data_IF_450013028142
#
_entry.id   IF_450013028142
#
_cell.length_a   1.000
_cell.length_b   1.000
_cell.length_c   1.000
_cell.angle_alpha   90.00
_cell.angle_beta   90.00
_cell.angle_gamma   90.00
#
_symmetry.space_group_name_H-M   'P 1'
#
loop_
_entity.id
_entity.type
_entity.pdbx_description
1 polymer ?
#
# COMPACT_ATOMS: atom_id res chain seq x y z
N UNK A 1 -17.46 15.11 -5.41
CA UNK A 1 -16.06 14.32 -4.73
C UNK A 1 -16.10 13.27 -4.06
N UNK A 2 -15.80 12.04 -4.41
CA UNK A 2 -16.50 10.74 -3.81
C UNK A 2 -15.34 10.13 -2.61
N UNK A 3 -16.71 10.68 -1.43
CA UNK A 3 -16.03 10.79 0.14
C UNK A 3 -15.17 9.60 0.09
N UNK A 4 -15.57 8.22 -0.45
CA UNK A 4 -14.77 6.72 -0.16
C UNK A 4 -13.37 6.73 -1.00
N UNK A 5 -13.25 7.65 -2.09
CA UNK A 5 -11.65 7.74 -2.55
C UNK A 5 -11.08 8.13 -1.46
N UNK A 6 -11.29 9.20 -0.78
CA UNK A 6 -10.51 9.95 0.33
C UNK A 6 -10.20 9.53 1.82
N UNK A 7 -11.29 8.29 1.81
CA UNK A 7 -10.97 7.61 3.23
C UNK A 7 -10.29 6.69 2.40
N UNK A 8 -10.08 6.39 1.53
CA UNK A 8 -9.30 4.91 1.09
C UNK A 8 -7.71 5.24 1.16
N UNK A 9 -7.45 6.97 0.19
CA UNK A 9 -6.03 7.32 0.09
C UNK A 9 -5.32 7.67 1.61
N UNK A 10 -6.35 7.55 3.19
CA UNK A 10 -5.66 7.99 4.18
C UNK A 10 -5.42 6.14 4.70
N UNK A 11 -6.65 5.51 4.59
CA UNK A 11 -5.89 3.99 4.90
C UNK A 11 -4.69 3.76 4.42
N UNK A 12 -4.93 3.74 3.16
CA UNK A 12 -3.18 3.51 2.29
C UNK A 12 -2.14 4.70 2.80
N UNK A 13 -1.94 5.46 2.83
CA UNK A 13 -1.56 6.11 3.87
C UNK A 13 -0.81 5.93 5.24
N UNK A 14 -1.98 5.47 6.00
CA UNK A 14 -1.81 5.03 7.41
C UNK A 14 -0.86 3.52 7.31
N UNK A 15 -1.31 3.23 6.25
CA UNK A 15 -0.68 1.23 6.54
C UNK A 15 0.96 2.07 6.06
N UNK A 16 1.05 2.46 4.89
CA UNK A 16 2.42 2.82 4.22
C UNK A 16 3.10 2.93 5.52
N UNK A 17 2.78 3.71 6.60
CA UNK A 17 3.50 4.10 7.35
C UNK A 17 3.64 3.42 8.40
N UNK A 18 3.01 2.69 9.06
CA UNK A 18 2.67 1.97 9.90
C UNK A 18 3.89 0.77 9.10
N UNK A 19 3.73 0.14 8.50
CA UNK A 19 4.99 -0.75 7.47
C UNK A 19 6.20 -0.34 8.08
N UNK A 20 6.40 1.11 7.36
CA UNK A 20 7.44 1.45 7.56
C UNK A 20 8.56 1.73 8.44
N UNK A 21 7.81 2.00 10.03
CA UNK A 21 8.10 1.84 10.99
C UNK A 21 8.31 0.80 11.77
N UNK A 22 8.11 -0.42 10.47
CA UNK A 22 8.85 -2.03 11.32
C UNK A 22 9.55 -2.31 10.31
N UNK A 23 10.18 -1.23 9.30
CA UNK A 23 11.27 -1.68 8.59
C UNK A 23 10.88 -2.11 7.11
N UNK A 24 10.12 -2.25 7.24
CA UNK A 24 9.90 -2.43 5.74
C UNK A 24 10.34 -0.78 4.64
N UNK A 25 10.45 -1.80 3.29
CA UNK A 25 10.63 -0.56 2.27
C UNK A 25 9.46 -1.01 1.11
N UNK A 26 8.73 0.23 1.49
CA UNK A 26 7.70 0.68 0.14
C UNK A 26 8.33 1.53 -0.98
N UNK A 27 8.26 -0.07 -2.21
CA UNK A 27 8.36 0.01 -3.32
C UNK A 27 7.94 0.76 -4.28
N UNK A 28 6.36 0.78 -3.87
CA UNK A 28 5.25 1.00 -5.04
C UNK A 28 4.02 1.94 -4.17
N UNK A 29 3.10 2.64 -4.58
CA UNK A 29 1.53 2.94 -3.90
C UNK A 29 0.58 2.59 -4.75
N UNK A 30 -0.63 2.49 -5.24
CA UNK A 30 -1.49 2.47 -5.86
C UNK A 30 -0.94 1.93 -7.18
N UNK A 31 0.04 0.54 -7.15
CA UNK A 31 0.72 -0.15 -8.02
C UNK A 31 -0.90 -0.03 -9.13
N UNK A 32 -0.40 -0.40 -10.65
CA UNK A 32 -1.12 -1.03 -11.33
C UNK A 32 -0.25 -1.67 -12.76
N UNK A 33 -0.56 -2.70 -12.92
CA UNK A 33 -0.04 -3.07 -14.36
C UNK A 33 -0.99 -3.99 -14.92
N UNK A 34 -0.54 -5.05 -15.75
CA UNK A 34 -1.45 -5.98 -16.81
C UNK A 34 -1.73 -7.14 -16.24
N UNK A 35 -1.15 -7.08 -14.91
CA UNK A 35 -2.10 -8.82 -13.95
C UNK A 35 -2.51 -8.06 -12.83
N UNK A 36 -3.19 -6.49 -12.75
CA UNK A 36 -4.05 -6.17 -11.94
C UNK A 36 -3.83 -5.10 -11.35
N UNK A 37 -4.09 -4.52 -10.03
CA UNK A 37 -3.54 -3.80 -8.88
C UNK A 37 -3.32 -3.93 -7.56
N UNK A 38 -2.40 -3.37 -7.20
CA UNK A 38 -2.10 -3.50 -5.51
C UNK A 38 -2.30 -2.02 -4.69
N UNK A 39 -2.71 -1.91 -3.68
CA UNK A 39 -2.71 -0.59 -2.71
C UNK A 39 -1.11 -0.17 -2.54
N UNK A 40 -0.17 -1.42 -2.28
CA UNK A 40 0.83 -1.08 -1.47
C UNK A 40 1.69 -2.35 -2.04
N UNK A 41 2.74 -2.05 -2.01
CA UNK A 41 3.88 -3.12 -2.80
C UNK A 41 5.46 -2.83 -1.96
N UNK A 42 5.72 -3.69 -1.00
CA UNK A 42 7.10 -3.20 -0.17
C UNK A 42 7.97 -4.84 -0.29
N UNK A 43 9.09 -3.99 0.38
CA UNK A 43 10.13 -5.45 1.09
C UNK A 43 10.44 -5.49 2.15
N UNK A 44 9.62 -6.79 3.22
CA UNK A 44 10.13 -7.24 4.51
C UNK A 44 11.61 -8.22 4.41
N UNK A 45 13.12 -7.08 4.57
CA UNK A 45 14.06 -7.82 3.99
C UNK A 45 13.97 -8.27 2.74
N UNK A 46 13.95 -9.66 2.37
CA UNK A 46 14.56 -10.16 0.63
C UNK A 46 12.93 -10.21 0.42
N UNK A 47 11.60 -10.62 1.03
CA UNK A 47 10.57 -10.96 0.39
C UNK A 47 9.83 -9.60 0.05
N UNK A 48 9.61 -9.97 -1.24
CA UNK A 48 8.49 -8.81 -1.82
C UNK A 48 7.24 -9.09 -1.17
N UNK A 49 6.48 -8.09 -0.81
CA UNK A 49 5.11 -8.34 -0.26
C UNK A 49 4.13 -7.33 -1.25
N UNK A 50 3.06 -7.87 -1.89
CA UNK A 50 1.91 -6.91 -1.83
C UNK A 50 0.85 -7.01 -0.67
N UNK A 51 0.58 -5.42 -0.46
CA UNK A 51 -0.67 -5.38 0.71
C UNK A 51 -1.97 -4.59 -0.45
N UNK A 52 -3.41 -4.87 0.23
CA UNK A 52 -4.50 -4.34 -0.13
C UNK A 52 -5.26 -4.06 1.11
N UNK A 53 -5.35 -2.80 1.19
CA UNK A 53 -5.79 -2.48 2.66
C UNK A 53 -7.38 -2.07 2.26
N UNK A 54 -7.97 -2.66 3.35
CA UNK A 54 -9.28 -2.79 3.64
C UNK A 54 -9.88 -1.35 4.75
N UNK A 55 -11.23 -0.76 4.67
CA UNK A 55 -10.73 0.28 5.66
C UNK A 55 -12.31 -0.64 7.17
#
# INVERSE_FOLDING_TARGET
MNRQRHLGRRGEEHAARWLQERGWVILDRNWRGSAGELDVVALDGEVLVGVEVKL
#
